data_IF_890721106527
#
_entry.id   IF_890721106527
#
_cell.length_a   1.000
_cell.length_b   1.000
_cell.length_c   1.000
_cell.angle_alpha   90.00
_cell.angle_beta   90.00
_cell.angle_gamma   90.00
#
_symmetry.space_group_name_H-M   'P 1'
#
loop_
_entity.id
_entity.type
_entity.pdbx_description
1 polymer ?
#
# COMPACT_ATOMS: atom_id res chain seq x y z
N UNK A 1 38.14 23.87 17.34
CA UNK A 1 38.81 23.03 18.15
C UNK A 1 37.41 21.85 18.27
N UNK A 2 37.15 21.91 18.81
CA UNK A 2 35.61 20.91 19.49
C UNK A 2 34.50 20.44 17.90
N UNK A 3 34.57 22.10 16.99
CA UNK A 3 33.66 22.20 15.86
C UNK A 3 34.32 20.93 15.16
N UNK A 4 35.90 21.56 14.63
CA UNK A 4 36.58 20.83 13.67
C UNK A 4 36.51 19.33 14.00
N UNK A 5 36.72 18.78 15.03
CA UNK A 5 36.79 17.46 15.89
C UNK A 5 35.52 16.60 15.19
N UNK A 6 34.34 17.38 15.53
CA UNK A 6 32.99 16.86 15.75
C UNK A 6 33.09 16.95 14.05
N UNK A 7 33.48 17.56 13.02
CA UNK A 7 33.12 17.76 11.36
C UNK A 7 33.99 16.69 10.88
N UNK A 8 35.28 16.40 11.41
CA UNK A 8 36.01 15.62 11.00
C UNK A 8 35.52 14.21 11.43
N UNK A 9 34.61 13.70 12.66
CA UNK A 9 33.89 12.68 12.99
C UNK A 9 32.80 12.06 12.02
N UNK A 10 32.17 13.20 11.82
CA UNK A 10 31.25 13.25 10.79
C UNK A 10 31.45 13.16 9.08
N UNK A 11 32.26 13.48 8.52
CA UNK A 11 33.09 13.28 7.39
C UNK A 11 33.81 11.40 7.61
N UNK A 12 34.35 10.70 8.66
CA UNK A 12 34.96 9.43 8.76
C UNK A 12 33.80 8.62 8.64
N UNK A 13 32.85 9.04 9.55
CA UNK A 13 31.51 8.29 9.48
C UNK A 13 30.71 8.11 7.70
N UNK A 14 30.28 8.95 6.89
CA UNK A 14 30.26 9.22 5.95
C UNK A 14 31.35 8.37 4.94
N UNK A 15 32.14 8.94 4.92
CA UNK A 15 33.69 7.80 4.33
C UNK A 15 33.05 6.59 4.51
N UNK A 16 33.37 6.22 5.94
CA UNK A 16 33.47 4.62 6.23
C UNK A 16 31.80 3.92 5.71
N UNK A 17 30.39 4.31 6.23
CA UNK A 17 29.44 3.99 5.67
C UNK A 17 28.94 3.82 4.18
N UNK A 18 30.08 4.62 3.47
CA UNK A 18 29.72 4.51 1.78
C UNK A 18 31.25 3.79 1.18
N UNK A 19 32.17 3.43 2.10
CA UNK A 19 33.24 2.51 1.27
C UNK A 19 33.16 1.30 1.06
N UNK A 20 33.54 0.72 -0.25
CA UNK A 20 35.09 1.34 -0.76
C UNK A 20 34.52 2.39 -1.62
N UNK A 21 33.20 2.85 -2.26
CA UNK A 21 32.81 3.43 -3.18
C UNK A 21 32.30 4.88 -3.25
N UNK A 22 33.06 5.61 -2.22
CA UNK A 22 32.19 6.46 -1.44
C UNK A 22 31.54 7.75 -2.71
N UNK A 23 32.14 7.92 -3.41
CA UNK A 23 31.62 9.31 -4.45
C UNK A 23 30.71 8.25 -5.31
N UNK A 24 30.51 6.84 -5.38
CA UNK A 24 29.52 6.42 -6.79
C UNK A 24 28.17 6.13 -5.59
N UNK A 25 28.48 6.06 -4.40
CA UNK A 25 27.44 5.81 -3.08
C UNK A 25 26.58 7.51 -2.90
N UNK A 26 27.91 8.15 -3.15
CA UNK A 26 27.30 9.38 -2.59
C UNK A 26 26.22 10.04 -3.73
N UNK A 27 26.75 9.81 -5.32
CA UNK A 27 26.12 9.89 -6.60
C UNK A 27 24.68 9.40 -6.55
N UNK A 28 25.01 8.21 -6.12
CA UNK A 28 23.38 7.10 -6.03
C UNK A 28 22.53 7.86 -5.17
N UNK A 29 22.94 8.45 -3.89
CA UNK A 29 22.17 8.59 -2.85
C UNK A 29 21.59 10.46 -3.61
N UNK A 30 22.16 10.61 -3.97
CA UNK A 30 21.71 12.10 -4.79
C UNK A 30 20.92 12.00 -5.97
N UNK A 31 20.88 10.83 -6.81
CA UNK A 31 20.06 10.29 -7.81
C UNK A 31 18.82 9.77 -7.13
N UNK A 32 19.00 8.89 -6.37
CA UNK A 32 17.32 8.64 -5.46
C UNK A 32 16.97 9.72 -5.21
N UNK A 33 17.51 10.62 -4.14
CA UNK A 33 17.13 11.94 -4.03
C UNK A 33 16.44 12.80 -5.15
N UNK A 34 16.96 12.84 -6.20
CA UNK A 34 16.43 13.78 -7.27
C UNK A 34 15.24 13.07 -7.74
N UNK A 35 15.58 11.63 -7.93
CA UNK A 35 14.28 10.58 -8.60
C UNK A 35 13.13 10.36 -7.58
N UNK A 36 13.24 10.37 -6.56
CA UNK A 36 12.01 10.42 -5.57
C UNK A 36 11.27 11.88 -5.47
N UNK A 37 12.33 13.09 -5.90
CA UNK A 37 11.57 14.38 -5.93
C UNK A 37 10.52 14.30 -7.03
N UNK A 38 11.06 13.85 -8.28
CA UNK A 38 10.36 13.86 -9.69
C UNK A 38 9.60 12.70 -10.39
N UNK A 39 10.09 11.77 -9.44
CA UNK A 39 8.64 10.20 -9.72
C UNK A 39 8.37 9.52 -8.92
N UNK A 40 7.75 9.71 -7.97
CA UNK A 40 7.30 8.97 -6.76
C UNK A 40 6.07 8.14 -7.03
N UNK A 41 5.87 7.23 -5.97
CA UNK A 41 4.92 6.69 -6.30
C UNK A 41 3.45 6.90 -6.44
N UNK A 42 2.73 7.72 -6.23
CA UNK A 42 1.84 8.39 -6.70
C UNK A 42 1.59 8.83 -8.17
N UNK A 43 2.62 8.78 -8.82
CA UNK A 43 2.82 9.00 -10.71
C UNK A 43 2.80 7.94 -10.91
N UNK A 44 3.51 6.41 -10.32
CA UNK A 44 2.99 5.48 -10.83
C UNK A 44 1.45 4.67 -10.52
N UNK A 45 0.88 5.50 -10.10
CA UNK A 45 -0.01 4.55 -9.70
C UNK A 45 -0.99 5.71 -9.61
N UNK A 46 -1.19 6.53 -10.71
CA UNK A 46 -1.95 7.48 -10.79
C UNK A 46 -3.68 6.90 -11.13
N UNK A 47 -3.95 6.30 -12.08
CA UNK A 47 -5.08 5.37 -11.99
C UNK A 47 -5.57 5.02 -10.95
N UNK A 48 -4.86 4.41 -10.08
CA UNK A 48 -5.40 3.97 -9.03
C UNK A 48 -5.93 5.03 -7.57
N UNK A 49 -5.01 6.44 -8.00
CA UNK A 49 -5.03 7.15 -7.07
C UNK A 49 -6.05 8.38 -7.18
N UNK A 50 -7.01 8.31 -8.66
CA UNK A 50 -7.65 9.42 -8.69
C UNK A 50 -8.86 9.26 -8.48
N UNK A 51 -9.19 7.84 -7.82
CA UNK A 51 -10.86 7.54 -7.20
C UNK A 51 -10.83 7.96 -6.09
N UNK A 52 -9.32 8.30 -5.18
CA UNK A 52 -9.38 8.79 -4.03
C UNK A 52 -9.04 10.24 -3.57
N UNK A 53 -8.52 11.19 -5.00
CA UNK A 53 -8.27 12.23 -5.34
C UNK A 53 -8.25 12.70 -6.59
N UNK A 54 -8.88 12.96 -6.88
CA UNK A 54 -9.98 13.31 -8.10
C UNK A 54 -9.42 14.78 -8.29
N UNK A 55 -9.08 15.46 -7.54
CA UNK A 55 -8.74 17.36 -7.82
C UNK A 55 -7.48 17.41 -7.64
N UNK A 56 -6.70 16.50 -6.68
CA UNK A 56 -4.81 16.75 -6.92
C UNK A 56 -4.29 16.81 -7.78
N UNK A 57 -3.62 17.39 -8.19
CA UNK A 57 -2.31 17.15 -8.90
C UNK A 57 -1.59 16.17 -8.26
N UNK A 58 -1.95 14.36 -9.11
CA UNK A 58 -0.84 13.56 -8.20
C UNK A 58 0.48 13.50 -7.91
N UNK A 59 1.17 14.27 -9.01
CA UNK A 59 2.29 14.26 -9.02
C UNK A 59 2.74 15.37 -7.36
N UNK A 60 2.09 16.36 -7.07
CA UNK A 60 1.98 17.09 -6.11
C UNK A 60 1.68 16.59 -4.54
N UNK A 61 0.64 15.26 -4.96
CA UNK A 61 0.58 15.00 -3.57
C UNK A 61 1.27 14.55 -2.30
N UNK A 62 1.30 14.84 -1.36
CA UNK A 62 2.03 15.01 0.00
C UNK A 62 1.33 15.29 0.69
N UNK A 63 1.29 14.42 1.91
CA UNK A 63 0.81 14.62 3.93
C UNK A 63 1.33 15.38 4.29
N UNK A 64 2.87 15.96 3.68
CA UNK A 64 3.54 17.47 4.19
C UNK A 64 3.80 16.36 5.94
N UNK A 65 4.05 17.98 6.50
CA UNK A 65 4.43 17.92 8.04
C UNK A 65 3.50 17.07 8.88
N UNK A 66 2.26 16.92 8.12
CA UNK A 66 1.19 16.16 9.23
C UNK A 66 1.72 14.42 8.89
N UNK A 67 1.82 13.98 7.36
CA UNK A 67 2.82 12.72 7.46
C UNK A 67 3.37 12.38 8.75
N UNK A 68 4.36 12.96 8.62
CA UNK A 68 5.65 13.26 9.61
C UNK A 68 5.36 12.90 10.85
N UNK A 69 4.52 13.94 11.37
CA UNK A 69 3.97 13.28 12.70
C UNK A 69 2.93 12.21 13.20
N UNK A 70 2.10 12.03 12.21
CA UNK A 70 1.16 10.62 11.78
C UNK A 70 2.53 9.47 11.80
N UNK A 71 3.43 9.74 11.01
CA UNK A 71 4.53 8.64 10.69
C UNK A 71 5.21 8.58 12.22
N UNK A 72 6.31 9.49 12.92
CA UNK A 72 6.90 8.96 13.61
C UNK A 72 5.97 8.95 15.29
N UNK A 73 4.37 9.26 15.27
CA UNK A 73 3.48 8.83 16.52
C UNK A 73 3.55 7.33 16.16
N UNK A 74 3.53 6.84 14.98
CA UNK A 74 2.84 5.24 14.74
C UNK A 74 4.51 4.43 14.66
N UNK A 75 5.75 5.37 14.57
CA UNK A 75 6.56 4.00 14.13
C UNK A 75 7.36 4.51 15.68
N UNK A 76 7.37 5.59 16.76
CA UNK A 76 8.12 6.00 17.59
C UNK A 76 6.76 6.52 18.39
N UNK A 77 5.89 5.82 18.84
CA UNK A 77 4.92 6.48 19.87
C UNK A 77 4.91 7.52 21.44
N UNK A 78 5.99 5.87 22.05
CA UNK A 78 7.08 6.62 23.16
C UNK A 78 8.44 8.22 22.38
N UNK A 79 9.13 7.37 21.92
CA UNK A 79 10.64 8.07 21.70
C UNK A 79 10.21 9.73 21.20
N UNK A 80 8.84 9.44 20.08
CA UNK A 80 8.68 11.16 19.43
C UNK A 80 8.44 12.35 20.17
N UNK A 81 7.42 11.99 20.94
CA UNK A 81 6.91 12.57 22.17
C UNK A 81 8.00 12.99 23.33
N UNK A 82 8.75 12.09 23.64
CA UNK A 82 9.60 12.40 24.70
C UNK A 82 10.95 12.97 23.82
N UNK A 83 11.03 13.26 22.47
CA UNK A 83 11.94 13.77 21.97
C UNK A 83 11.21 15.24 21.82
N UNK A 84 10.13 15.86 22.03
CA UNK A 84 9.53 16.89 21.85
C UNK A 84 9.39 17.70 23.34
N UNK A 85 9.14 17.04 24.03
CA UNK A 85 9.62 17.27 25.66
C UNK A 85 10.83 17.18 25.71
N UNK A 86 12.09 16.92 25.35
CA UNK A 86 13.28 16.73 25.45
C UNK A 86 13.88 17.89 25.03
N UNK A 87 13.43 18.24 23.63
CA UNK A 87 13.27 19.90 22.82
C UNK A 87 12.83 21.06 23.61
N UNK A 88 11.80 20.99 24.52
CA UNK A 88 11.15 22.17 25.30
C UNK A 88 11.85 21.96 26.71
N UNK A 89 12.02 20.80 27.24
CA UNK A 89 13.05 21.16 28.47
C UNK A 89 14.89 21.54 28.26
N UNK A 90 15.11 20.75 27.06
CA UNK A 90 17.01 21.62 26.83
C UNK A 90 16.43 23.11 26.54
N UNK A 91 15.75 23.61 25.75
CA UNK A 91 15.61 24.77 25.78
C UNK A 91 14.89 25.92 26.58
N UNK A 92 14.15 25.45 27.57
CA UNK A 92 14.40 25.88 29.24
C UNK A 92 15.18 26.32 29.61
N UNK A 93 15.76 24.69 29.83
CA UNK A 93 16.87 24.78 30.98
C UNK A 93 18.45 24.88 30.32
N UNK A 94 18.61 24.79 28.82
CA UNK A 94 20.04 24.95 29.49
C UNK A 94 20.24 25.67 27.23
N UNK A 95 19.46 27.26 27.40
CA UNK A 95 19.37 27.69 25.96
C UNK A 95 20.57 28.42 25.97
N UNK A 96 21.05 28.23 24.76
CA UNK A 96 22.23 28.32 24.08
C UNK A 96 22.34 28.21 22.89
N UNK A 97 23.54 29.36 22.11
CA UNK A 97 23.32 28.97 20.37
C UNK A 97 23.90 27.29 20.07
N UNK A 98 24.77 26.53 21.30
CA UNK A 98 24.72 25.72 21.09
C UNK A 98 23.76 24.19 21.39
N UNK A 99 23.22 24.68 22.27
CA UNK A 99 21.85 24.11 22.45
C UNK A 99 20.74 24.24 21.14
N UNK A 100 20.38 25.36 20.43
CA UNK A 100 19.58 25.38 19.61
C UNK A 100 20.66 24.59 18.06
N UNK A 101 21.59 24.90 17.87
CA UNK A 101 22.31 23.75 17.10
C UNK A 101 22.01 22.36 16.89
N UNK A 102 22.20 22.33 18.32
CA UNK A 102 21.68 20.18 18.75
C UNK A 102 20.07 19.83 17.99
N UNK A 103 19.46 21.11 18.08
CA UNK A 103 17.97 20.96 18.47
C UNK A 103 17.63 21.15 16.67
N UNK A 104 18.67 21.98 16.12
CA UNK A 104 18.24 21.91 14.59
C UNK A 104 18.90 20.86 14.20
N UNK A 105 20.11 20.41 14.32
CA UNK A 105 20.74 18.93 13.65
C UNK A 105 20.03 17.90 13.63
N UNK A 106 18.97 17.62 15.11
CA UNK A 106 18.32 16.64 15.29
C UNK A 106 16.91 16.96 14.60
N UNK A 107 16.47 17.68 14.07
CA UNK A 107 15.24 17.72 13.26
C UNK A 107 15.46 17.97 11.69
N UNK A 108 17.07 18.02 11.61
CA UNK A 108 17.12 18.18 10.40
C UNK A 108 16.97 17.51 8.86
N UNK A 109 17.26 16.02 9.27
CA UNK A 109 16.58 14.67 8.24
C UNK A 109 15.12 15.22 7.63
N UNK A 110 14.33 15.71 8.63
CA UNK A 110 13.12 15.97 7.85
C UNK A 110 12.85 16.78 7.13
N UNK A 111 13.26 17.81 7.61
CA UNK A 111 13.25 19.21 6.92
C UNK A 111 14.22 19.16 5.89
N UNK A 112 15.16 18.59 5.39
CA UNK A 112 15.79 18.04 4.19
C UNK A 112 14.91 17.62 2.96
N UNK A 113 14.12 16.65 3.61
CA UNK A 113 13.34 15.98 2.95
C UNK A 113 12.03 16.34 2.45
N UNK A 114 11.79 17.28 3.13
CA UNK A 114 10.48 18.57 2.98
C UNK A 114 10.69 19.03 1.96
N UNK A 115 11.98 20.02 2.01
CA UNK A 115 12.33 21.07 1.24
C UNK A 115 13.22 20.50 -0.15
N UNK A 116 13.17 19.30 -0.44
CA UNK A 116 13.61 18.24 -1.40
C UNK A 116 12.25 17.70 -1.89
N UNK A 117 11.09 17.67 -1.44
CA UNK A 117 10.01 16.72 -1.93
C UNK A 117 10.44 15.58 -1.98
N UNK A 118 11.24 14.88 -1.45
CA UNK A 118 11.24 13.38 -1.49
C UNK A 118 9.90 12.30 -0.89
N UNK A 119 10.01 11.11 -1.86
CA UNK A 119 8.40 10.67 -1.34
C UNK A 119 8.78 10.50 0.08
N UNK A 120 7.34 10.15 0.77
CA UNK A 120 6.75 10.44 1.66
C UNK A 120 6.43 8.48 2.06
N UNK A 121 7.92 8.13 2.58
CA UNK A 121 7.98 6.99 3.04
C UNK A 121 8.95 6.64 4.08
N UNK A 122 9.00 5.73 4.82
CA UNK A 122 9.61 5.14 5.79
C UNK A 122 11.22 5.06 5.43
N UNK A 123 11.79 4.86 4.68
CA UNK A 123 13.12 4.99 4.41
C UNK A 123 13.84 6.30 4.17
N UNK A 124 13.11 6.95 3.89
CA UNK A 124 13.27 8.64 4.13
C UNK A 124 13.63 9.60 5.05
N UNK A 125 12.68 8.77 5.87
CA UNK A 125 12.94 9.51 7.59
C UNK A 125 13.37 8.81 8.34
N UNK A 126 13.70 7.56 8.41
CA UNK A 126 14.81 6.99 9.25
C UNK A 126 15.79 7.03 9.90
N UNK A 127 16.73 8.46 8.86
CA UNK A 127 17.60 8.92 9.61
C UNK A 127 17.08 10.13 10.49
N UNK A 128 16.15 10.50 10.78
CA UNK A 128 15.90 11.30 11.79
C UNK A 128 15.84 10.77 13.23
N UNK A 129 15.64 9.22 12.98
CA UNK A 129 15.93 8.82 14.79
C UNK A 129 17.29 8.45 15.36
N UNK A 130 18.53 8.82 14.43
CA UNK A 130 19.35 9.07 14.75
C UNK A 130 19.75 10.71 15.46
N UNK A 131 19.05 11.44 14.98
CA UNK A 131 18.94 12.91 15.53
C UNK A 131 18.52 12.89 17.10
N UNK A 132 16.96 12.28 16.97
CA UNK A 132 16.00 11.90 18.03
C UNK A 132 16.81 11.45 19.03
N UNK A 133 17.56 10.14 18.91
CA UNK A 133 18.17 9.43 19.54
C UNK A 133 19.52 10.46 20.63
N UNK A 134 20.23 11.01 19.75
CA UNK A 134 21.42 12.10 20.09
C UNK A 134 21.19 13.15 21.12
N UNK A 135 19.74 13.98 20.56
CA UNK A 135 18.75 14.95 21.74
C UNK A 135 18.86 14.30 22.90
N UNK A 136 18.07 13.41 22.56
CA UNK A 136 17.59 12.68 24.14
C UNK A 136 18.49 12.37 24.94
N UNK A 137 19.67 11.59 24.36
CA UNK A 137 21.12 11.52 24.93
C UNK A 137 21.70 13.11 25.99
N UNK A 138 21.71 14.33 24.88
CA UNK A 138 22.07 15.38 25.24
C UNK A 138 20.71 15.42 26.40
N UNK A 139 19.76 15.57 26.50
CA UNK A 139 18.55 16.27 27.33
C UNK A 139 18.52 15.33 28.41
N UNK A 140 18.79 13.86 28.55
CA UNK A 140 19.07 13.12 29.88
C UNK A 140 20.30 13.68 30.54
N UNK A 141 21.38 13.92 29.97
CA UNK A 141 22.83 14.48 30.88
C UNK A 141 22.56 15.94 30.95
N UNK A 142 21.32 16.59 30.35
CA UNK A 142 21.23 18.19 30.94
C UNK A 142 20.09 17.82 32.52
N UNK A 143 19.13 16.99 32.33
CA UNK A 143 18.32 16.21 33.27
C UNK A 143 18.92 15.80 34.62
N UNK A 144 19.74 14.81 34.30
CA UNK A 144 20.58 13.85 35.49
C UNK A 144 21.14 14.91 36.26
N UNK A 145 21.97 16.13 35.91
CA UNK A 145 22.19 17.70 36.52
C UNK A 145 21.21 18.20 37.09
N UNK A 146 19.86 18.23 36.74
CA UNK A 146 18.95 19.39 37.17
C UNK A 146 18.46 18.84 38.66
N UNK A 147 18.25 19.87 39.77
CA UNK A 147 17.71 19.51 40.85
C UNK A 147 16.88 18.55 41.04
N UNK A 148 16.12 18.61 39.59
CA UNK A 148 14.66 17.83 39.52
C UNK A 148 14.99 16.33 40.07
N UNK A 149 15.88 15.72 39.50
CA UNK A 149 16.23 14.62 38.98
C UNK A 149 16.14 13.50 40.50
N UNK A 150 16.41 13.89 41.50
CA UNK A 150 16.18 12.90 42.54
C UNK A 150 15.04 13.01 42.92
N UNK A 151 13.84 13.48 42.39
CA UNK A 151 12.55 13.65 42.15
C UNK A 151 11.66 12.67 41.40
N UNK A 152 12.51 12.96 40.36
CA UNK A 152 11.57 12.58 38.69
C UNK A 152 12.69 10.93 38.54
N UNK A 153 13.89 10.79 38.92
CA UNK A 153 14.33 9.39 38.13
C UNK A 153 13.48 8.56 38.24
N UNK A 154 12.65 8.45 39.35
CA UNK A 154 12.30 7.02 39.25
C UNK A 154 10.95 6.67 38.06
N UNK A 155 10.00 7.89 37.43
CA UNK A 155 9.05 8.27 36.84
C UNK A 155 10.27 7.92 35.40
N UNK A 156 11.11 8.74 34.97
CA UNK A 156 12.24 9.05 33.80
C UNK A 156 12.55 7.01 33.76
N UNK A 157 12.90 6.37 34.60
CA UNK A 157 13.13 4.85 34.39
C UNK A 157 11.91 3.97 34.71
N UNK A 158 10.75 4.26 35.05
CA UNK A 158 9.66 3.96 34.79
C UNK A 158 9.22 3.78 33.17
N UNK A 159 9.41 5.40 32.35
CA UNK A 159 9.18 5.60 31.20
C UNK A 159 10.04 4.89 30.15
N UNK A 160 11.24 4.50 30.57
CA UNK A 160 12.03 3.95 29.67
C UNK A 160 11.82 2.19 29.91
N UNK A 161 11.38 2.20 30.86
CA UNK A 161 10.82 0.19 30.84
C UNK A 161 9.62 0.78 30.35
N UNK A 162 8.40 1.07 30.25
CA UNK A 162 7.62 1.07 29.33
C UNK A 162 7.76 0.93 27.73
N UNK A 163 8.80 2.35 27.52
CA UNK A 163 9.40 2.17 26.22
C UNK A 163 10.04 1.12 25.50
N UNK A 164 10.51 0.30 26.27
CA UNK A 164 11.75 -0.72 26.25
C UNK A 164 10.44 -1.68 25.77
N UNK A 165 9.59 -2.31 26.85
CA UNK A 165 8.47 -3.31 26.91
C UNK A 165 8.07 -2.87 25.38
N UNK A 166 6.74 -1.98 25.25
CA UNK A 166 6.63 -1.45 24.28
C UNK A 166 7.06 -1.82 22.35
N UNK A 167 8.03 -1.31 22.75
CA UNK A 167 8.94 -1.60 20.95
C UNK A 167 8.98 -3.05 21.26
N UNK A 168 9.63 -3.48 22.18
CA UNK A 168 9.46 -5.41 22.16
C UNK A 168 7.78 -6.51 21.89
N UNK A 169 7.03 -5.27 22.41
CA UNK A 169 5.76 -6.30 22.01
C UNK A 169 5.52 -5.71 20.46
N UNK A 170 5.52 -4.31 19.80
CA UNK A 170 5.72 -3.98 18.66
C UNK A 170 6.70 -4.98 17.68
N UNK A 171 7.32 -5.03 18.16
CA UNK A 171 8.61 -5.99 17.26
C UNK A 171 8.39 -7.25 16.96
N UNK A 172 7.88 -8.06 18.64
CA UNK A 172 7.59 -9.38 18.73
C UNK A 172 6.19 -10.10 17.68
N UNK A 173 5.27 -8.70 17.91
CA UNK A 173 4.27 -9.25 17.56
C UNK A 173 3.75 -8.62 16.24
N UNK A 174 4.41 -7.51 15.21
CA UNK A 174 4.31 -6.96 14.31
C UNK A 174 5.43 -7.19 13.24
N UNK A 175 6.72 -6.78 13.98
CA UNK A 175 7.96 -6.83 12.63
C UNK A 175 8.65 -7.99 12.55
N UNK A 176 8.78 -8.84 13.75
CA UNK A 176 9.39 -10.47 13.34
C UNK A 176 8.70 -11.47 12.97
N UNK A 177 7.07 -11.78 13.42
CA UNK A 177 6.50 -12.18 12.61
C UNK A 177 6.34 -12.14 10.88
N UNK A 178 5.95 -10.60 10.86
CA UNK A 178 5.60 -10.79 9.30
C UNK A 178 7.18 -10.85 8.86
N UNK A 179 8.19 -10.49 9.04
CA UNK A 179 9.58 -10.66 8.23
C UNK A 179 9.67 -12.21 7.78
N UNK A 180 9.58 -13.05 8.79
CA UNK A 180 9.69 -14.45 9.19
C UNK A 180 8.27 -15.43 8.57
N UNK A 181 7.97 -14.54 7.84
CA UNK A 181 6.94 -15.50 7.49
C UNK A 181 6.71 -16.51 6.41
N UNK A 182 7.22 -16.24 5.41
CA UNK A 182 8.01 -17.74 4.67
C UNK A 182 8.59 -18.51 5.45
N UNK A 183 9.52 -18.12 6.82
CA UNK A 183 9.97 -19.34 7.63
C UNK A 183 9.23 -20.45 8.02
N UNK A 184 8.32 -19.37 8.64
CA UNK A 184 6.92 -20.17 9.71
C UNK A 184 6.34 -20.70 8.82
N UNK A 185 5.75 -20.59 7.84
CA UNK A 185 5.34 -21.57 6.56
C UNK A 185 5.82 -22.78 6.24
N UNK A 186 6.96 -22.45 5.65
CA UNK A 186 8.15 -23.65 5.90
C UNK A 186 8.43 -24.64 6.81
N UNK A 187 8.46 -23.77 7.89
CA UNK A 187 8.34 -24.87 9.35
C UNK A 187 7.23 -25.47 9.37
N UNK A 188 6.03 -25.28 9.37
CA UNK A 188 4.67 -25.41 9.42
C UNK A 188 4.61 -26.18 8.39
N UNK A 189 4.53 -26.20 6.90
CA UNK A 189 4.23 -27.59 6.18
C UNK A 189 5.51 -28.52 6.30
N UNK A 190 6.43 -28.53 6.87
CA UNK A 190 7.46 -29.10 7.16
C UNK A 190 6.74 -30.05 8.73
N UNK A 191 6.24 -29.71 9.57
CA UNK A 191 5.90 -30.11 10.92
C UNK A 191 4.43 -31.36 10.67
N UNK A 192 4.20 -30.61 9.73
CA UNK A 192 2.72 -31.26 9.24
C UNK A 192 3.25 -32.67 8.46
N UNK A 193 4.54 -32.63 8.17
CA UNK A 193 5.02 -33.89 7.24
C UNK A 193 4.18 -33.47 5.81
N UNK A 194 3.97 -32.92 4.99
CA UNK A 194 3.25 -32.35 3.90
C UNK A 194 4.15 -32.35 2.90
N UNK A 195 3.93 -33.04 2.16
CA UNK A 195 4.88 -33.13 0.90
C UNK A 195 4.51 -32.69 -0.26
N UNK A 196 3.04 -32.48 -0.58
CA UNK A 196 2.09 -31.58 -1.81
C UNK A 196 1.47 -30.92 -0.76
N UNK A 197 1.74 -29.28 -1.47
CA UNK A 197 0.88 -28.51 -1.10
C UNK A 197 0.25 -27.74 -1.92
N UNK A 198 -0.63 -27.49 -2.38
CA UNK A 198 -1.58 -26.78 -3.48
C UNK A 198 -1.36 -25.40 -3.73
N UNK A 199 -1.18 -24.46 -4.38
CA UNK A 199 -1.10 -22.97 -4.53
C UNK A 199 -1.70 -22.81 -5.67
N UNK A 200 -2.53 -21.54 -5.75
CA UNK A 200 -2.79 -20.77 -6.99
C UNK A 200 -1.42 -20.36 -7.44
N UNK A 201 -2.17 -20.82 -9.40
CA UNK A 201 -1.18 -20.76 -10.75
C UNK A 201 -0.72 -19.49 -10.91
N UNK A 202 -1.53 -18.38 -10.98
CA UNK A 202 -1.83 -17.15 -11.20
C UNK A 202 -1.78 -16.06 -10.62
N UNK A 203 -1.34 -16.62 -9.42
CA UNK A 203 -1.39 -15.49 -7.91
C UNK A 203 -0.03 -14.29 -8.23
N UNK A 204 -0.63 -13.31 -8.24
CA UNK A 204 0.83 -12.23 -8.43
C UNK A 204 1.64 -12.30 -7.40
N UNK A 205 1.42 -12.20 -6.10
CA UNK A 205 2.08 -12.90 -4.67
C UNK A 205 2.67 -14.13 -4.56
N UNK A 206 2.04 -14.91 -5.47
CA UNK A 206 2.69 -16.58 -5.44
C UNK A 206 4.63 -16.90 -5.19
N UNK A 207 5.06 -15.96 -6.03
CA UNK A 207 6.65 -16.13 -6.24
C UNK A 207 7.35 -15.52 -4.76
N UNK A 208 7.07 -14.23 -4.19
CA UNK A 208 6.85 -13.80 -3.02
C UNK A 208 6.82 -14.34 -1.50
N UNK A 209 5.58 -15.46 -2.37
CA UNK A 209 5.33 -16.36 -0.98
C UNK A 209 6.26 -17.76 -1.31
N UNK A 210 5.91 -18.30 -2.27
CA UNK A 210 6.47 -19.77 -2.15
C UNK A 210 8.11 -19.94 -3.07
N UNK A 211 8.72 -19.04 -3.95
CA UNK A 211 9.82 -19.30 -3.99
C UNK A 211 10.73 -18.02 -3.17
N UNK A 212 10.59 -17.83 -2.30
CA UNK A 212 11.23 -17.26 -0.94
C UNK A 212 11.30 -18.01 0.15
N UNK A 213 10.38 -19.18 0.02
CA UNK A 213 10.58 -20.21 1.20
C UNK A 213 12.05 -20.99 1.67
N UNK A 214 12.07 -21.67 2.64
CA UNK A 214 13.60 -22.10 2.90
C UNK A 214 13.72 -23.12 1.65
N UNK A 215 14.96 -22.79 1.30
CA UNK A 215 14.96 -23.83 -0.21
C UNK A 215 15.60 -24.80 0.57
N UNK A 216 15.49 -25.72 1.95
CA UNK A 216 15.71 -26.87 2.09
C UNK A 216 14.55 -27.41 2.05
N UNK A 217 13.18 -26.43 2.58
CA UNK A 217 11.83 -27.29 2.12
C UNK A 217 11.24 -27.12 1.28
N UNK A 218 11.60 -26.35 0.39
CA UNK A 218 11.42 -26.20 -1.17
C UNK A 218 12.16 -27.51 -1.69
N UNK A 219 12.73 -28.18 -1.52
CA UNK A 219 13.15 -29.79 -2.08
C UNK A 219 12.66 -30.50 -1.27
N UNK A 220 11.84 -30.55 -0.66
CA UNK A 220 11.08 -31.56 -0.19
C UNK A 220 9.30 -31.68 -0.02
N UNK A 221 9.26 -30.58 -0.77
CA UNK A 221 7.81 -29.78 -0.75
C UNK A 221 7.36 -29.75 -2.65
N UNK A 222 6.34 -30.45 -3.27
CA UNK A 222 6.09 -30.17 -3.91
C UNK A 222 4.42 -29.00 -4.05
N UNK A 223 4.61 -28.49 -5.07
CA UNK A 223 3.96 -26.95 -5.02
C UNK A 223 2.80 -27.68 -6.06
N UNK A 224 1.84 -27.76 -6.08
CA UNK A 224 0.58 -28.35 -6.99
C UNK A 224 0.03 -27.28 -7.45
N UNK A 225 -0.11 -26.72 -8.60
CA UNK A 225 -0.48 -25.30 -9.33
C UNK A 225 -2.33 -25.66 -9.51
N UNK A 226 -2.98 -24.79 -8.56
CA UNK A 226 -4.16 -24.55 -8.77
C UNK A 226 -5.07 -23.69 -8.91
N UNK A 227 -6.00 -23.48 -9.92
CA UNK A 227 -7.00 -21.84 -10.65
C UNK A 227 -8.67 -22.05 -9.44
N UNK A 228 -8.93 -22.98 -8.98
CA UNK A 228 -9.69 -23.04 -7.52
C UNK A 228 -9.33 -23.70 -6.44
N UNK A 229 -9.65 -23.50 -5.20
CA UNK A 229 -9.31 -24.07 -4.15
C UNK A 229 -10.33 -25.27 -3.81
N UNK A 230 -11.55 -25.12 -4.81
CA UNK A 230 -12.47 -26.70 -5.66
C UNK A 230 -11.45 -27.47 -6.34
N UNK A 231 -10.80 -27.27 -6.75
CA UNK A 231 -9.74 -28.24 -7.74
C UNK A 231 -8.52 -29.60 -6.41
N UNK A 232 -8.76 -28.78 -5.26
CA UNK A 232 -7.92 -29.21 -4.15
C UNK A 232 -9.01 -30.89 -3.20
N UNK A 233 -8.47 -31.73 -3.78
CA UNK A 233 -9.88 -33.03 -2.90
C UNK A 233 -8.75 -32.73 -1.31
N UNK A 234 -7.58 -32.83 -1.10
CA UNK A 234 -7.10 -33.23 0.11
C UNK A 234 -6.18 -32.04 0.24
N UNK A 235 -5.41 -32.60 1.99
CA UNK A 235 -3.95 -31.94 2.33
C UNK A 235 -3.95 -30.46 2.32
N UNK A 236 -3.35 -29.75 2.31
CA UNK A 236 -3.24 -28.30 2.01
C UNK A 236 -3.06 -27.67 1.26
N UNK A 237 -3.43 -26.55 1.22
CA UNK A 237 -3.64 -25.01 0.35
C UNK A 237 -3.11 -24.05 0.63
N UNK A 238 -1.32 -23.63 0.31
CA UNK A 238 -1.17 -21.97 0.60
C UNK A 238 -1.77 -21.00 -0.41
N UNK A 239 -2.73 -20.37 0.19
CA UNK A 239 -3.12 -19.38 0.00
C UNK A 239 -2.39 -17.72 0.52
N UNK A 240 -1.49 -17.69 -0.77
CA UNK A 240 -0.86 -16.20 -0.61
C UNK A 240 -2.08 -15.09 -0.11
N UNK A 241 -2.01 -13.83 0.58
CA UNK A 241 -2.64 -12.82 0.90
C UNK A 241 -3.34 -12.63 -0.42
N UNK A 242 -4.73 -12.93 0.08
CA UNK A 242 -5.90 -12.35 -0.54
C UNK A 242 -5.96 -10.61 -0.67
N UNK A 243 -5.50 -10.08 0.25
CA UNK A 243 -5.17 -8.78 0.08
C UNK A 243 -4.26 -8.95 -0.70
N UNK A 244 -3.61 -7.73 -2.10
CA UNK A 244 -2.86 -7.80 -2.75
C UNK A 244 -1.37 -6.51 -1.84
N UNK A 245 -2.13 -5.73 -1.52
CA UNK A 245 -1.59 -4.90 -0.90
C UNK A 245 -0.10 -5.45 -0.27
N UNK A 246 1.15 -4.82 -1.02
CA UNK A 246 2.40 -4.82 0.06
C UNK A 246 3.34 -3.93 -0.74
N UNK A 247 4.84 -3.90 0.72
CA UNK A 247 5.83 -3.24 -0.12
C UNK A 247 5.85 -3.37 -1.65
N UNK A 248 5.96 -4.62 -1.90
CA UNK A 248 6.73 -4.85 -3.32
C UNK A 248 5.51 -4.73 -4.24
N UNK A 249 4.09 -4.64 -3.95
CA UNK A 249 3.16 -4.40 -5.07
C UNK A 249 2.25 -3.03 -4.26
N UNK A 250 2.42 -1.87 -4.26
CA UNK A 250 2.04 -0.92 -3.52
C UNK A 250 0.53 -0.48 -4.66
N UNK A 251 -0.48 -0.96 -3.90
CA UNK A 251 -1.81 -0.19 -4.42
C UNK A 251 -2.08 -0.40 -6.22
N UNK A 252 -1.34 -1.33 -6.53
CA UNK A 252 -1.61 -2.01 -8.14
C UNK A 252 -2.43 -3.24 -7.81
N UNK A 253 -2.91 -3.53 -6.98
CA UNK A 253 -3.39 -4.80 -6.52
C UNK A 253 -4.83 -4.72 -7.37
N UNK A 254 -4.87 -5.21 -8.35
CA UNK A 254 -6.44 -5.61 -9.22
C UNK A 254 -6.59 -7.03 -8.06
N UNK A 255 -7.76 -6.54 -6.93
CA UNK A 255 -8.32 -7.20 -6.43
C UNK A 255 -9.26 -8.15 -7.21
N UNK A 256 -8.62 -8.75 -8.45
CA UNK A 256 -9.32 -9.86 -9.39
C UNK A 256 -8.48 -11.25 -8.94
N UNK A 257 -7.13 -11.32 -8.14
CA UNK A 257 -6.45 -12.19 -8.38
C UNK A 257 -7.32 -13.65 -7.61
N UNK A 258 -8.40 -13.84 -7.19
CA UNK A 258 -9.01 -14.84 -7.02
C UNK A 258 -10.48 -14.49 -7.59
N UNK A 259 -10.91 -13.71 -8.64
CA UNK A 259 -12.20 -13.49 -9.52
C UNK A 259 -12.47 -14.95 -10.00
N UNK A 260 -11.59 -16.13 -10.34
CA UNK A 260 -12.14 -17.33 -10.78
C UNK A 260 -12.16 -18.49 -9.98
N UNK A 261 -11.97 -17.95 -8.80
CA UNK A 261 -12.50 -19.18 -7.71
C UNK A 261 -13.52 -18.43 -6.82
N UNK A 262 -15.15 -19.10 -7.45
CA UNK A 262 -16.04 -18.46 -7.03
C UNK A 262 -16.30 -18.92 -5.54
N UNK A 263 -15.21 -20.28 -4.54
CA UNK A 263 -16.07 -20.69 -3.53
C UNK A 263 -15.08 -20.20 -2.85
N UNK A 264 -13.48 -19.53 -3.27
CA UNK A 264 -12.85 -19.24 -2.04
C UNK A 264 -13.32 -17.60 -1.75
N UNK A 265 -14.09 -16.75 -2.86
CA UNK A 265 -14.67 -15.80 -2.91
C UNK A 265 -15.51 -16.12 -2.21
N UNK A 266 -16.65 -17.21 -1.94
CA UNK A 266 -18.10 -16.80 -0.92
C UNK A 266 -17.35 -17.56 0.15
N UNK A 267 -16.44 -18.19 0.77
CA UNK A 267 -15.65 -18.24 1.72
C UNK A 267 -15.13 -16.71 2.40
N UNK A 268 -14.72 -15.93 1.93
CA UNK A 268 -13.64 -14.48 2.04
C UNK A 268 -15.32 -13.65 2.27
N UNK A 269 -15.89 -13.80 1.16
CA UNK A 269 -17.04 -12.65 1.62
C UNK A 269 -18.32 -12.85 2.84
N UNK A 270 -18.49 -14.17 3.12
CA UNK A 270 -18.96 -14.44 4.18
C UNK A 270 -17.98 -14.05 5.80
N UNK A 271 -16.80 -14.21 5.38
CA UNK A 271 -16.05 -13.42 6.40
C UNK A 271 -15.40 -15.08 7.13
N UNK A 272 -15.71 -16.04 6.59
CA UNK A 272 -15.28 -17.95 7.30
C UNK A 272 -13.71 -18.35 6.82
N UNK A 273 -13.04 -17.04 6.13
CA UNK A 273 -11.57 -17.76 5.94
C UNK A 273 -11.19 -18.80 6.86
N UNK A 274 -11.16 -17.66 8.09
CA UNK A 274 -10.17 -18.39 9.25
C UNK A 274 -11.26 -19.61 9.79
N UNK A 275 -11.97 -20.34 9.29
CA UNK A 275 -12.92 -21.39 9.58
C UNK A 275 -12.24 -22.28 9.14
N UNK A 276 -11.67 -22.14 7.60
CA UNK A 276 -11.19 -22.97 6.92
C UNK A 276 -9.46 -22.82 7.12
N UNK A 277 -8.79 -22.40 7.77
CA UNK A 277 -7.75 -22.17 7.79
C UNK A 277 -7.18 -23.10 9.27
N UNK A 278 -6.19 -24.02 8.85
CA UNK A 278 -5.25 -24.82 9.73
C UNK A 278 -4.51 -23.56 10.38
N UNK A 279 -3.81 -22.70 9.72
CA UNK A 279 -2.38 -22.06 9.94
C UNK A 279 -2.63 -20.27 9.42
N UNK A 280 -2.37 -19.15 10.29
CA UNK A 280 -2.39 -18.33 9.03
C UNK A 280 -0.72 -17.02 10.09
N UNK A 281 -0.38 -16.64 8.96
CA UNK A 281 0.59 -16.12 8.88
C UNK A 281 0.93 -15.26 8.63
N UNK A 282 1.27 -13.89 9.65
CA UNK A 282 1.76 -12.42 9.02
C UNK A 282 2.36 -12.30 8.07
N UNK A 283 2.35 -11.25 7.25
CA UNK A 283 3.00 -10.94 5.97
C UNK A 283 3.38 -8.94 6.15
N UNK A 284 4.08 -9.33 5.60
CA UNK A 284 4.67 -7.48 5.63
C UNK A 284 3.62 -6.40 5.24
N UNK A 285 2.53 -7.33 4.36
CA UNK A 285 1.13 -6.46 3.60
C UNK A 285 0.09 -6.23 5.09
N UNK A 286 0.23 -7.37 6.30
CA UNK A 286 -0.50 -6.93 7.23
C UNK A 286 -0.11 -6.77 8.29
N UNK A 287 1.52 -5.71 7.88
CA UNK A 287 1.94 -4.91 9.27
C UNK A 287 1.82 -3.80 9.70
N UNK A 288 1.22 -3.16 10.98
CA UNK A 288 1.32 -1.80 10.75
C UNK A 288 2.38 -1.39 10.40
N UNK A 289 3.74 -1.47 10.52
CA UNK A 289 4.98 -0.90 10.62
C UNK A 289 5.60 -1.12 9.13
N UNK A 290 5.66 -2.13 8.16
CA UNK A 290 6.17 -2.24 7.08
C UNK A 290 5.74 -1.28 5.83
N UNK A 291 4.08 -1.45 6.11
CA UNK A 291 3.36 -0.89 4.84
C UNK A 291 3.72 0.80 4.76
N UNK A 292 4.55 1.44 5.63
CA UNK A 292 5.18 2.87 6.23
C UNK A 292 6.20 3.08 4.70
N UNK A 293 6.91 1.33 4.77
CA UNK A 293 7.79 1.33 3.75
C UNK A 293 7.45 1.69 2.18
N UNK A 294 6.23 2.00 2.21
CA UNK A 294 5.81 1.77 0.48
C UNK A 294 5.07 3.32 0.66
N UNK A 295 5.25 4.23 -0.41
CA UNK A 295 4.53 5.68 -0.09
C UNK A 295 2.88 5.76 -0.05
N UNK A 296 2.50 5.05 -1.20
CA UNK A 296 1.13 4.93 -1.12
C UNK A 296 -0.03 4.28 0.12
N UNK A 297 1.00 2.92 0.20
CA UNK A 297 0.21 2.41 1.83
C UNK A 297 0.44 3.54 2.93
N UNK A 298 1.35 4.13 2.92
CA UNK A 298 1.95 5.02 3.77
C UNK A 298 0.55 6.13 4.08
N UNK A 299 0.12 6.50 2.70
CA UNK A 299 -0.24 7.94 2.49
C UNK A 299 -1.95 7.57 2.85
N UNK A 300 -2.21 5.95 2.18
CA UNK A 300 -3.42 5.34 2.87
C UNK A 300 -3.94 5.33 3.95
N UNK A 301 -2.97 4.98 4.65
CA UNK A 301 -2.80 4.54 5.76
C UNK A 301 -3.09 6.24 6.99
N UNK A 302 -2.08 6.46 7.12
CA UNK A 302 -1.76 7.90 7.83
C UNK A 302 -2.69 8.99 7.55
N UNK A 303 -2.85 8.91 6.23
CA UNK A 303 -3.80 10.28 5.49
C UNK A 303 -5.46 10.10 4.74
N UNK A 304 -5.30 8.58 4.71
CA UNK A 304 -7.06 8.63 4.16
C UNK A 304 -7.52 7.77 4.78
N UNK A 305 -7.13 7.45 5.92
CA UNK A 305 -7.78 6.07 7.14
C UNK A 305 -8.38 5.06 6.58
N UNK A 306 -7.65 4.74 5.24
CA UNK A 306 -8.05 3.48 4.38
C UNK A 306 -6.89 2.31 3.86
N UNK A 307 -7.84 1.22 4.80
CA UNK A 307 -6.86 -0.01 5.39
C UNK A 307 -7.55 -1.32 5.87
N UNK A 308 -8.75 -1.70 4.81
CA UNK A 308 -9.85 -2.11 5.38
C UNK A 308 -9.33 -3.69 5.33
N UNK A 309 -9.31 -4.48 6.15
CA UNK A 309 -8.97 -5.68 6.42
C UNK A 309 -7.61 -6.51 6.32
N UNK A 310 -6.99 -6.17 7.32
CA UNK A 310 -5.50 -6.69 7.31
C UNK A 310 -5.33 -8.46 7.74
N UNK A 311 -6.66 -8.77 8.02
CA UNK A 311 -6.85 -10.14 7.94
C UNK A 311 -6.62 -10.80 7.00
N UNK A 312 -7.03 -9.87 5.93
CA UNK A 312 -6.50 -10.61 4.19
C UNK A 312 -5.82 -10.15 3.86
N UNK A 313 -4.39 -9.30 4.12
CA UNK A 313 -3.15 -9.29 3.70
C UNK A 313 -2.68 -10.80 4.22
N UNK A 314 -2.35 -11.56 5.66
CA UNK A 314 -2.54 -12.40 5.50
C UNK A 314 -2.28 -13.97 4.94
N UNK A 315 -0.71 -14.52 5.24
CA UNK A 315 -0.85 -15.93 4.34
C UNK A 315 -1.72 -16.88 5.24
N UNK A 316 -1.97 -18.27 4.23
CA UNK A 316 -3.30 -18.88 4.67
C UNK A 316 -2.70 -19.91 4.42
N UNK A 317 -2.62 -21.18 5.20
CA UNK A 317 -2.66 -22.21 5.16
C UNK A 317 -4.70 -22.66 5.23
N UNK A 318 -4.86 -23.60 4.20
CA UNK A 318 -6.34 -24.11 4.05
C UNK A 318 -6.18 -25.40 4.42
N UNK A 319 -7.10 -25.72 5.02
CA UNK A 319 -7.41 -27.45 4.61
C UNK A 319 -8.71 -27.62 3.46
N UNK A 320 -8.01 -28.05 2.40
CA UNK A 320 -8.79 -28.70 1.47
C UNK A 320 -9.72 -29.46 1.88
N UNK A 321 -9.56 -30.62 2.42
CA UNK A 321 -10.67 -31.64 3.12
C UNK A 321 -11.87 -31.15 3.30
N UNK A 322 -11.73 -29.98 4.27
CA UNK A 322 -12.90 -29.23 4.98
C UNK A 322 -13.35 -28.34 4.06
N UNK A 323 -12.98 -27.99 3.13
CA UNK A 323 -13.36 -26.80 1.83
C UNK A 323 -14.41 -27.85 1.13
N UNK A 324 -13.69 -29.12 1.23
CA UNK A 324 -14.59 -30.15 -0.31
C UNK A 324 -15.64 -30.69 0.56
N UNK A 325 -15.67 -30.93 1.96
CA UNK A 325 -16.69 -31.05 2.39
C UNK A 325 -17.50 -30.27 2.65
N UNK A 326 -17.68 -29.17 2.97
CA UNK A 326 -18.28 -27.82 3.12
C UNK A 326 -19.07 -27.11 1.64
N UNK A 327 -18.26 -27.77 0.76
CA UNK A 327 -18.52 -26.90 -1.02
C UNK A 327 -20.21 -26.52 -1.04
N UNK A 328 -20.40 -27.39 -0.67
CA UNK A 328 -21.72 -27.21 -1.11
C UNK A 328 -23.21 -26.01 -0.60
N UNK A 329 -22.48 -25.50 1.12
CA UNK A 329 -22.30 -24.11 1.49
C UNK A 329 -22.03 -22.83 0.73
N UNK A 330 -21.37 -23.01 0.03
CA UNK A 330 -20.33 -21.89 -1.10
C UNK A 330 -20.41 -21.81 -2.26
N UNK A 331 -21.93 -22.34 -2.79
CA UNK A 331 -22.44 -22.61 -3.98
C UNK A 331 -22.73 -20.92 -4.13
N UNK A 332 -22.14 -20.67 -5.37
CA UNK A 332 -22.18 -19.33 -5.91
C UNK A 332 -23.81 -18.82 -6.34
N UNK A 333 -23.77 -17.35 -6.18
CA UNK A 333 -25.93 -17.30 -6.24
C UNK A 333 -25.39 -17.59 -7.77
N UNK A 334 -26.94 -17.14 -8.37
CA UNK A 334 -27.10 -16.94 -9.89
C UNK A 334 -26.33 -15.44 -10.60
N UNK A 335 -26.54 -14.61 -9.90
CA UNK A 335 -26.08 -12.89 -9.66
C UNK A 335 -24.51 -13.31 -9.51
N UNK A 336 -24.07 -14.33 -8.55
CA UNK A 336 -22.30 -14.12 -8.75
C UNK A 336 -22.18 -14.84 -10.31
N UNK A 337 -22.98 -15.70 -10.27
CA UNK A 337 -22.58 -16.73 -11.96
C UNK A 337 -22.55 -15.53 -13.12
N UNK A 338 -23.52 -14.80 -12.93
CA UNK A 338 -24.07 -13.57 -14.05
C UNK A 338 -22.97 -12.94 -13.84
N UNK A 339 -22.19 -12.24 -12.99
CA UNK A 339 -21.24 -11.13 -12.53
C UNK A 339 -19.87 -11.97 -13.66
N UNK A 340 -20.11 -13.19 -13.51
CA UNK A 340 -18.79 -13.83 -13.51
C UNK A 340 -18.30 -14.39 -14.85
N UNK A 341 -19.24 -14.93 -15.66
CA UNK A 341 -20.01 -15.10 -16.83
C UNK A 341 -19.88 -13.57 -17.57
N UNK A 342 -20.50 -12.78 -17.25
CA UNK A 342 -20.01 -11.59 -18.20
C UNK A 342 -19.29 -10.45 -17.99
N UNK A 343 -17.91 -10.61 -17.24
CA UNK A 343 -17.07 -10.13 -16.73
C UNK A 343 -17.91 -8.99 -16.21
N UNK A 344 -18.58 -8.59 -15.23
CA UNK A 344 -19.14 -7.34 -14.63
C UNK A 344 -18.77 -7.21 -13.24
N UNK A 345 -17.85 -5.85 -13.05
CA UNK A 345 -16.99 -5.17 -11.99
C UNK A 345 -17.51 -4.35 -11.29
N UNK A 346 -17.76 -4.76 -10.09
CA UNK A 346 -18.57 -3.77 -8.71
C UNK A 346 -17.64 -2.75 -9.16
N UNK A 347 -18.35 -1.01 -9.16
CA UNK A 347 -17.90 -0.34 -9.04
C UNK A 347 -17.61 0.46 -7.40
N UNK A 348 -17.14 1.02 -6.40
CA UNK A 348 -17.82 1.81 -5.13
C UNK A 348 -18.06 1.19 -4.06
N UNK A 349 -17.88 -0.37 -4.24
CA UNK A 349 -18.09 -1.21 -3.17
C UNK A 349 -16.95 -1.19 -2.16
N UNK A 350 -17.83 -1.58 -0.64
CA UNK A 350 -16.45 -1.62 0.28
C UNK A 350 -15.55 -3.14 0.58
N UNK A 351 -16.54 -3.73 0.42
CA UNK A 351 -16.49 -5.38 0.37
C UNK A 351 -15.51 -5.67 -0.66
N UNK A 352 -15.92 -5.38 -1.98
CA UNK A 352 -14.84 -5.78 -2.93
C UNK A 352 -14.30 -4.74 -3.60
N UNK A 353 -13.15 -3.81 -3.63
CA UNK A 353 -12.31 -2.70 -3.97
C UNK A 353 -11.50 -3.44 -5.40
N UNK A 354 -12.66 -3.98 -6.03
CA UNK A 354 -12.32 -4.10 -7.58
C UNK A 354 -12.28 -2.83 -8.60
N UNK A 355 -10.95 -2.75 -8.41
CA UNK A 355 -10.50 -1.70 -9.21
C UNK A 355 -10.89 -2.45 -10.91
N UNK A 356 -11.95 -1.67 -11.25
CA UNK A 356 -12.07 -1.81 -13.00
C UNK A 356 -10.64 -1.63 -13.64
N UNK A 357 -9.63 -2.22 -14.41
CA UNK A 357 -8.40 -1.39 -14.69
C UNK A 357 -8.67 -0.61 -15.37
N UNK A 358 -9.58 -0.73 -16.50
CA UNK A 358 -10.01 -0.50 -17.33
C UNK A 358 -10.00 -1.08 -18.78
N UNK A 359 -10.75 -0.33 -19.79
CA UNK A 359 -9.62 -0.92 -21.34
C UNK A 359 -8.77 -0.55 -21.62
N UNK A 360 -7.55 -1.28 -22.08
CA UNK A 360 -6.67 -0.31 -23.02
C UNK A 360 -7.00 -1.00 -24.13
N UNK A 361 -6.29 0.52 -25.57
CA UNK A 361 -6.42 0.38 -27.10
C UNK A 361 -5.30 0.81 -26.92
N UNK A 362 -5.05 0.91 -28.74
CA UNK A 362 -4.39 1.36 -29.04
C UNK A 362 -5.12 2.21 -30.43
N UNK A 363 -4.68 3.94 -30.47
CA UNK A 363 -4.92 4.59 -31.46
C UNK A 363 -3.61 4.49 -32.65
N UNK A 364 -3.74 4.14 -33.91
CA UNK A 364 -3.17 4.23 -34.86
C UNK A 364 -2.65 5.33 -35.81
N UNK A 365 -3.85 6.38 -35.53
CA UNK A 365 -3.62 7.68 -36.21
C UNK A 365 -4.25 8.87 -35.15
N UNK A 366 -3.65 10.19 -35.29
CA UNK A 366 -4.55 10.68 -34.09
C UNK A 366 -5.87 11.20 -34.54
N UNK A 367 -6.45 11.37 -33.40
CA UNK A 367 -8.11 11.06 -33.65
C UNK A 367 -8.55 12.26 -32.37
N UNK A 368 -10.01 12.53 -32.43
CA UNK A 368 -10.37 13.32 -31.05
C UNK A 368 -11.32 12.30 -30.55
N UNK A 369 -11.06 12.15 -29.39
CA UNK A 369 -12.04 11.19 -28.29
C UNK A 369 -13.04 11.91 -27.85
N UNK A 370 -13.92 12.32 -28.24
CA UNK A 370 -15.76 12.74 -28.02
C UNK A 370 -16.13 12.04 -26.62
N UNK A 371 -15.97 11.26 -26.54
CA UNK A 371 -16.61 10.33 -25.14
C UNK A 371 -16.29 8.66 -25.45
N UNK A 372 -16.37 8.34 -24.47
CA UNK A 372 -16.58 6.75 -24.63
C UNK A 372 -18.01 6.00 -23.99
N UNK A 373 -18.64 4.90 -24.59
CA UNK A 373 -19.04 4.24 -24.46
C UNK A 373 -19.11 2.77 -23.38
N UNK A 374 -19.74 3.22 -22.09
CA UNK A 374 -19.42 1.84 -21.06
C UNK A 374 -20.72 0.95 -21.60
N UNK A 375 -21.31 -0.19 -21.08
CA UNK A 375 -22.51 -0.74 -20.08
C UNK A 375 -22.33 -0.93 -19.25
N UNK A 376 -23.43 -0.12 -18.28
CA UNK A 376 -23.49 0.19 -16.90
C UNK A 376 -24.69 0.10 -16.09
N UNK A 377 -25.12 -0.49 -14.94
CA UNK A 377 -26.06 -0.29 -14.46
C UNK A 377 -25.69 0.09 -13.15
N UNK A 378 -26.71 0.60 -12.32
CA UNK A 378 -26.82 0.93 -10.80
C UNK A 378 -27.53 -0.28 -9.66
N UNK A 379 -27.00 -0.66 -8.69
CA UNK A 379 -27.49 -1.41 -7.84
C UNK A 379 -27.70 -0.56 -6.33
N UNK A 380 -29.15 -0.50 -6.01
CA UNK A 380 -29.18 0.45 -5.03
C UNK A 380 -29.80 1.80 -5.14
N UNK A 381 -29.77 2.73 -4.78
CA UNK A 381 -29.74 3.96 -5.11
C UNK A 381 -29.17 5.09 -4.99
N UNK A 382 -27.44 4.62 -5.63
CA UNK A 382 -26.50 5.87 -5.47
C UNK A 382 -26.92 7.19 -5.63
N UNK A 383 -26.48 8.33 -5.52
CA UNK A 383 -26.40 9.63 -5.64
C UNK A 383 -25.79 10.57 -5.87
N UNK A 384 -24.59 10.02 -6.43
CA UNK A 384 -23.15 10.52 -6.81
C UNK A 384 -23.19 10.28 -8.21
N UNK A 385 -22.07 10.43 -8.59
CA UNK A 385 -21.68 10.15 -10.39
C UNK A 385 -20.47 8.80 -10.34
N UNK A 386 -20.39 8.62 -11.75
CA UNK A 386 -19.12 7.97 -12.51
C UNK A 386 -19.07 9.04 -13.41
N UNK A 387 -17.30 8.36 -13.68
CA UNK A 387 -16.13 9.69 -14.54
C UNK A 387 -15.30 8.67 -15.11
N UNK A 388 -15.76 8.42 -16.38
CA UNK A 388 -14.03 7.73 -16.94
C UNK A 388 -12.63 8.96 -17.06
N UNK A 389 -11.49 8.47 -17.08
CA UNK A 389 -10.02 8.53 -16.73
C UNK A 389 -9.64 8.05 -18.30
N UNK A 390 -8.75 9.15 -18.70
CA UNK A 390 -7.84 8.71 -20.39
C UNK A 390 -6.81 8.77 -19.67
N UNK A 391 -5.77 7.91 -19.81
CA UNK A 391 -4.29 7.37 -19.75
C UNK A 391 -3.24 7.17 -20.63
N UNK A 392 -2.48 7.65 -20.93
CA UNK A 392 -1.25 7.28 -22.10
C UNK A 392 0.01 6.49 -21.75
N UNK A 393 0.34 5.55 -22.33
CA UNK A 393 1.98 5.38 -21.75
C UNK A 393 2.81 6.72 -22.09
N UNK A 394 3.56 6.81 -20.92
CA UNK A 394 4.83 7.87 -21.54
C UNK A 394 6.16 7.38 -22.78
N UNK A 395 6.73 8.50 -23.42
CA UNK A 395 7.38 8.20 -24.44
C UNK A 395 8.45 7.40 -24.16
N UNK A 396 8.81 7.72 -22.63
CA UNK A 396 10.53 7.50 -22.04
C UNK A 396 10.55 6.29 -21.10
N UNK A 397 9.46 6.12 -20.67
CA UNK A 397 9.14 4.80 -19.63
C UNK A 397 7.92 4.22 -19.86
N UNK A 398 7.62 3.04 -19.17
CA UNK A 398 6.06 2.05 -19.22
C UNK A 398 5.67 2.62 -17.71
N UNK A 399 5.33 3.58 -18.09
CA UNK A 399 3.89 4.51 -17.09
C UNK A 399 3.16 4.89 -17.86
N UNK A 400 1.49 4.92 -17.15
CA UNK A 400 0.33 5.51 -17.12
C UNK A 400 0.23 6.79 -16.93
N UNK A 401 0.50 8.08 -17.68
CA UNK A 401 0.21 8.92 -17.27
C UNK A 401 -1.21 9.74 -17.71
N UNK A 402 -1.69 11.21 -17.47
CA UNK A 402 -3.02 11.34 -17.39
C UNK A 402 -2.96 12.20 -18.88
N UNK A 403 -4.13 11.79 -19.89
CA UNK A 403 -3.76 12.21 -21.30
C UNK A 403 -4.09 13.14 -21.68
N UNK A 404 -4.18 14.18 -21.02
CA UNK A 404 -4.24 15.72 -21.26
C UNK A 404 -5.18 16.47 -19.65
N UNK A 405 -4.66 17.99 -19.41
CA UNK A 405 -5.13 18.26 -19.06
C UNK A 405 -7.21 18.11 -18.68
N UNK A 406 -7.71 18.04 -19.76
CA UNK A 406 -9.22 17.49 -19.79
C UNK A 406 -9.07 16.08 -19.78
N UNK A 407 -8.30 15.08 -19.23
CA UNK A 407 -8.30 13.55 -19.22
C UNK A 407 -9.56 12.87 -18.36
N UNK A 408 -10.37 13.71 -17.89
CA UNK A 408 -11.28 13.14 -17.01
C UNK A 408 -12.78 13.68 -18.02
N UNK A 409 -14.01 12.57 -17.76
CA UNK A 409 -15.15 12.97 -18.77
C UNK A 409 -15.78 14.03 -17.36
N UNK A 410 -16.76 14.51 -18.14
CA UNK A 410 -17.52 14.75 -17.08
C UNK A 410 -18.32 13.90 -16.04
N UNK A 411 -19.26 14.64 -15.11
CA UNK A 411 -19.87 13.56 -14.33
C UNK A 411 -21.16 12.89 -14.79
N UNK A 412 -21.44 11.42 -15.23
CA UNK A 412 -22.44 10.92 -15.31
C UNK A 412 -22.94 10.78 -14.03
N UNK A 413 -24.14 11.23 -13.93
CA UNK A 413 -25.11 10.99 -13.00
C UNK A 413 -25.78 10.16 -12.63
N UNK A 414 -25.98 8.99 -11.33
CA UNK A 414 -26.51 8.34 -11.13
C UNK A 414 -28.24 8.23 -11.59
N UNK A 415 -28.87 9.09 -12.03
CA UNK A 415 -30.19 9.06 -12.72
C UNK A 415 -29.84 9.19 -13.97
N UNK A 416 -28.86 9.16 -15.21
CA UNK A 416 -28.67 8.30 -16.28
C UNK A 416 -29.00 7.01 -16.19
N UNK A 417 -28.02 6.62 -15.02
CA UNK A 417 -27.57 4.81 -15.11
C UNK A 417 -29.01 4.33 -14.86
N UNK A 418 -29.26 3.03 -15.55
CA UNK A 418 -29.93 2.07 -15.37
C UNK A 418 -29.79 1.52 -14.27
N UNK A 419 -31.21 0.57 -13.56
CA UNK A 419 -30.80 -0.55 -12.66
C UNK A 419 -31.52 -1.59 -13.47
N UNK A 420 -31.67 -1.80 -15.12
CA UNK A 420 -31.37 -3.05 -15.11
C UNK A 420 -30.38 -4.02 -15.38
N UNK A 421 -30.50 -5.09 -14.70
CA UNK A 421 -28.72 -5.67 -14.55
C UNK A 421 -28.53 -6.31 -16.40
N UNK A 422 -29.05 -6.36 -16.86
CA UNK A 422 -28.50 -6.05 -18.72
C UNK A 422 -27.56 -5.21 -18.96
N UNK A 423 -27.31 -4.02 -18.11
CA UNK A 423 -26.63 -2.69 -18.25
C UNK A 423 -27.60 -1.93 -19.85
N UNK A 424 -26.98 -0.78 -19.35
CA UNK A 424 -27.46 0.04 -20.66
C UNK A 424 -26.17 0.65 -21.13
N UNK A 425 -26.33 2.15 -22.54
CA UNK A 425 -24.97 2.15 -22.63
C UNK A 425 -24.99 3.74 -22.28
N UNK A 426 -23.70 3.55 -21.17
CA UNK A 426 -23.87 5.16 -20.72
C UNK A 426 -22.38 5.88 -21.24
N UNK A 427 -22.94 7.34 -21.24
CA UNK A 427 -21.98 7.98 -22.63
C UNK A 427 -20.94 9.11 -21.50
N UNK A 428 -19.39 9.01 -21.26
CA UNK A 428 -18.75 9.09 -20.48
C UNK A 428 -18.40 10.65 -21.75
N UNK A 429 -18.36 12.08 -21.59
CA UNK A 429 -18.11 12.64 -22.55
C UNK A 429 -17.29 13.89 -22.28
N UNK A 430 -16.06 14.29 -22.96
CA UNK A 430 -14.75 14.84 -22.65
C UNK A 430 -15.02 16.63 -23.28
N UNK A 431 -15.08 17.59 -22.47
CA UNK A 431 -15.37 18.76 -22.82
C UNK A 431 -14.21 19.54 -22.99
N UNK A 432 -13.33 19.71 -23.21
CA UNK A 432 -13.30 19.92 -24.61
C UNK A 432 -12.88 18.32 -25.55
N UNK A 433 -13.17 17.72 -25.94
CA UNK A 433 -12.71 16.08 -26.59
C UNK A 433 -11.12 16.07 -26.47
N UNK A 434 -10.91 14.98 -26.10
CA UNK A 434 -9.41 14.51 -26.06
C UNK A 434 -8.92 14.35 -27.32
N UNK A 435 -7.45 14.78 -27.61
CA UNK A 435 -6.78 14.55 -29.17
C UNK A 435 -5.92 13.46 -28.58
N UNK A 436 -6.38 12.42 -28.78
CA UNK A 436 -5.36 11.45 -28.79
C UNK A 436 -4.89 10.92 -29.87
N UNK A 437 -3.00 10.85 -29.29
CA UNK A 437 -1.83 11.06 -30.50
C UNK A 437 -1.80 9.21 -30.68
N UNK A 438 -0.87 8.72 -31.70
CA UNK A 438 -0.84 7.44 -31.99
C UNK A 438 -0.28 6.99 -30.89
N UNK A 439 -0.47 5.31 -30.37
CA UNK A 439 0.09 5.34 -29.39
C UNK A 439 -1.29 4.59 -28.62
N UNK A 440 -0.69 3.37 -27.47
CA UNK A 440 -1.44 3.08 -26.38
C UNK A 440 -2.34 4.04 -25.54
N UNK A 441 -3.54 3.74 -25.31
CA UNK A 441 -4.21 4.18 -24.10
C UNK A 441 -4.62 3.66 -23.24
N UNK A 442 -5.35 4.10 -21.68
CA UNK A 442 -6.24 3.27 -20.66
C UNK A 442 -7.06 4.22 -20.57
N UNK A 443 -8.39 3.67 -20.47
CA UNK A 443 -9.68 4.02 -19.71
C UNK A 443 -9.99 3.37 -18.43
N UNK A 444 -10.01 4.24 -17.79
CA UNK A 444 -10.21 3.67 -16.15
C UNK A 444 -11.72 4.49 -15.95
N UNK A 445 -13.26 3.87 -14.95
CA UNK A 445 -14.10 4.60 -14.60
C UNK A 445 -13.88 4.30 -13.09
N UNK A 446 -14.15 5.12 -12.32
CA UNK A 446 -14.44 5.43 -11.14
C UNK A 446 -15.42 6.39 -10.76
N UNK A 447 -16.17 5.93 -9.41
CA UNK A 447 -17.22 6.71 -8.48
C UNK A 447 -16.60 7.78 -7.89
N UNK A 448 -17.09 8.96 -7.61
CA UNK A 448 -16.83 10.07 -6.89
C UNK A 448 -17.55 9.85 -5.69
N UNK A 449 -18.17 9.45 -5.23
CA UNK A 449 -18.76 9.18 -4.03
C UNK A 449 -18.55 7.94 -2.89
N UNK A 450 -18.80 8.03 -1.79
CA UNK A 450 -18.08 6.99 -0.88
C UNK A 450 -18.48 5.88 -1.07
N UNK A 451 -18.00 4.89 -0.40
CA UNK A 451 -17.94 3.23 -0.86
C UNK A 451 -19.30 2.97 -0.37
N UNK A 452 -20.16 1.84 -0.82
CA UNK A 452 -21.34 1.68 -0.25
C UNK A 452 -21.48 0.21 -0.67
N UNK A 453 -21.64 -0.69 0.29
CA UNK A 453 -22.22 -2.33 -0.30
C UNK A 453 -23.78 -2.29 -0.25
N UNK A 454 -24.49 -1.78 -0.58
CA UNK A 454 -26.07 -1.01 -1.12
C UNK A 454 -26.35 -0.47 -2.30
N UNK A 455 -25.26 0.80 -2.15
CA UNK A 455 -25.70 1.89 -3.51
C UNK A 455 -24.30 1.89 -4.24
N UNK A 456 -24.27 1.04 -5.47
CA UNK A 456 -22.76 0.73 -5.80
C UNK A 456 -23.06 0.73 -7.81
N UNK A 457 -22.29 0.56 -7.80
CA UNK A 457 -22.36 0.53 -9.99
C UNK A 457 -21.69 -0.99 -10.43
N UNK A 458 -22.20 -1.20 -11.46
CA UNK A 458 -21.43 -2.22 -11.84
C UNK A 458 -21.00 -2.21 -13.61
N UNK A 459 -20.13 -2.35 -14.14
CA UNK A 459 -19.50 -2.06 -15.60
C UNK A 459 -19.58 -3.26 -16.13
N UNK A 460 -19.27 -3.51 -16.94
CA UNK A 460 -18.91 -4.64 -18.14
C UNK A 460 -17.81 -4.39 -18.32
N UNK A 461 -16.98 -5.47 -18.44
CA UNK A 461 -15.48 -5.03 -18.71
C UNK A 461 -15.22 -5.13 -20.38
N UNK A 462 -15.83 -5.77 -20.70
CA UNK A 462 -15.94 -6.22 -22.38
C UNK A 462 -17.07 -4.91 -23.18
N UNK A 463 -17.05 -4.15 -23.05
CA UNK A 463 -18.15 -3.53 -23.29
C UNK A 463 -17.46 -2.11 -23.54
N UNK A 464 -16.55 -1.40 -24.18
CA UNK A 464 -16.05 -0.35 -24.08
C UNK A 464 -16.00 0.23 -25.60
N UNK A 465 -17.09 1.43 -25.94
CA UNK A 465 -17.03 2.00 -27.28
C UNK A 465 -16.66 3.34 -27.56
N UNK A 466 -15.47 3.76 -28.85
CA UNK A 466 -15.35 5.02 -28.72
C UNK A 466 -16.03 5.62 -29.56
N UNK A 467 -16.05 7.07 -29.77
CA UNK A 467 -16.90 7.41 -30.59
C UNK A 467 -15.55 8.24 -30.80
N UNK A 468 -15.66 8.44 -32.27
CA UNK A 468 -14.34 9.10 -32.82
C UNK A 468 -14.80 9.98 -33.68
N UNK A 469 -14.08 11.28 -33.84
CA UNK A 469 -14.38 12.54 -35.18
C UNK A 469 -13.20 12.13 -36.26
#
# INVERSE_FOLDING_TARGET
MKFILFLLGFCAVVVYVNYPDVIENLKSCWEYVRISGQYNHFFYNQKVLAQWLPHFDLKDTRGGWVWIIKYFMLMMPLLFPLYIAGVVYVLRRAFSPGTVLWVVLSFLPPVLAEIKGVAQYGANYFPAMFGFIMLMGYAASVFIRDPLWPRLRMWALIAAVVYGLGNGYVFANDIYPSRMATTFISRFIERQGSKDVYTFRTHPLRRNIVDHLNPRALKEITFIPIDSVAQASSGHILLPPPGTDSIYRGSNGDYNDFDDDLVLNQIIRQGKLADYAIASFKTLGSSLIWGQEEEILAYRYLMLNQFPRRDLTRAWILDAQKIQKDRGLFLPTEEDLFLYRNHVRNIGTQTRQVMYTGYQGAVGKATRLKGIAARVFKMGDPQDHLRAFVFRVDDRQPMWLPYAPNFISQPLSASAISNSPAGEGAIFTFDPPLELRKGAFSVVIYRDGKESDRDFYRVYADVLGRMEE
#
